data_IF_854878951532
#
_entry.id   IF_854878951532
#
_cell.length_a   1.000
_cell.length_b   1.000
_cell.length_c   1.000
_cell.angle_alpha   90.00
_cell.angle_beta   90.00
_cell.angle_gamma   90.00
#
_symmetry.space_group_name_H-M   'P 1'
#
loop_
_entity.id
_entity.type
_entity.pdbx_description
1 polymer ?
#
# COMPACT_ATOMS: atom_id res chain seq x y z
N UNK A 1 -12.81 39.32 -14.65
CA UNK A 1 -14.08 39.14 -15.06
C UNK A 1 -14.67 38.14 -15.82
N UNK A 2 -15.45 37.11 -15.49
CA UNK A 2 -15.41 35.80 -16.18
C UNK A 2 -16.35 36.32 -17.34
N UNK A 3 -16.98 35.14 -18.01
CA UNK A 3 -17.89 35.19 -18.81
C UNK A 3 -18.82 36.35 -19.04
N UNK A 4 -18.85 37.45 -19.58
CA UNK A 4 -19.92 38.22 -19.59
C UNK A 4 -20.93 38.81 -21.44
N UNK A 5 -20.84 37.39 -22.07
CA UNK A 5 -21.89 37.14 -23.45
C UNK A 5 -22.83 37.64 -22.73
N UNK A 6 -23.63 37.52 -21.72
CA UNK A 6 -25.32 37.77 -21.85
C UNK A 6 -25.46 39.54 -21.34
N UNK A 7 -23.71 40.37 -20.60
CA UNK A 7 -23.90 41.58 -20.65
C UNK A 7 -24.01 42.24 -22.14
N UNK A 8 -23.13 41.62 -22.87
CA UNK A 8 -23.00 42.34 -24.02
C UNK A 8 -23.83 41.91 -24.87
N UNK A 9 -24.98 40.85 -24.93
CA UNK A 9 -26.13 40.66 -25.77
C UNK A 9 -27.21 41.30 -25.02
N UNK A 10 -27.37 42.00 -23.89
CA UNK A 10 -28.46 42.93 -23.15
C UNK A 10 -27.62 44.24 -23.56
N UNK A 11 -26.38 44.55 -23.52
CA UNK A 11 -26.32 45.78 -23.80
C UNK A 11 -26.95 46.80 -25.06
N UNK A 12 -27.45 46.11 -26.29
CA UNK A 12 -28.12 46.72 -27.28
C UNK A 12 -29.32 47.12 -26.93
N UNK A 13 -30.16 46.26 -25.97
CA UNK A 13 -31.97 46.25 -25.64
C UNK A 13 -31.62 47.81 -24.67
N UNK A 14 -30.75 47.53 -23.86
CA UNK A 14 -30.93 48.73 -22.56
C UNK A 14 -30.16 49.93 -23.15
N UNK A 15 -29.28 50.02 -23.77
CA UNK A 15 -28.92 51.34 -24.47
C UNK A 15 -30.25 51.66 -25.75
N UNK A 16 -31.23 51.33 -26.01
CA UNK A 16 -32.06 51.54 -27.34
C UNK A 16 -33.46 51.99 -26.36
N UNK A 17 -33.63 51.33 -24.86
CA UNK A 17 -34.44 52.01 -24.43
C UNK A 17 -34.01 52.88 -23.75
N UNK A 18 -33.24 53.26 -23.01
CA UNK A 18 -32.36 54.22 -22.32
C UNK A 18 -33.04 55.41 -23.65
N UNK A 19 -32.26 55.06 -24.88
CA UNK A 19 -32.16 56.61 -25.44
C UNK A 19 -33.86 57.07 -26.35
N UNK A 20 -34.60 55.67 -25.70
CA UNK A 20 -35.93 56.30 -26.22
C UNK A 20 -36.68 57.01 -24.99
N UNK A 21 -36.27 57.07 -23.94
CA UNK A 21 -36.80 57.37 -22.44
C UNK A 21 -35.81 59.14 -22.30
N UNK A 22 -34.85 59.44 -23.87
CA UNK A 22 -34.36 60.88 -23.67
C UNK A 22 -33.25 60.79 -23.29
N UNK A 23 -32.10 60.12 -22.64
CA UNK A 23 -30.97 60.23 -22.34
C UNK A 23 -29.93 59.94 -23.33
N UNK A 24 -28.72 60.55 -23.35
CA UNK A 24 -27.72 60.98 -24.27
C UNK A 24 -26.30 60.15 -23.37
N UNK A 25 -25.93 59.08 -24.00
CA UNK A 25 -24.59 58.84 -23.70
C UNK A 25 -23.43 59.44 -24.41
N UNK A 26 -23.10 60.33 -23.33
CA UNK A 26 -21.56 60.88 -23.33
C UNK A 26 -20.40 60.62 -23.05
N UNK A 27 -19.33 60.74 -23.55
CA UNK A 27 -17.95 60.14 -22.84
C UNK A 27 -18.00 61.08 -21.47
N UNK A 28 -17.06 60.33 -20.51
CA UNK A 28 -16.57 61.21 -19.38
C UNK A 28 -16.19 62.92 -19.82
N UNK A 29 -15.15 62.48 -20.90
CA UNK A 29 -14.48 63.72 -21.47
C UNK A 29 -15.76 64.52 -22.28
N UNK A 30 -16.95 64.28 -22.52
CA UNK A 30 -17.37 65.66 -23.05
C UNK A 30 -18.38 65.82 -22.05
N UNK A 31 -18.77 65.09 -20.93
CA UNK A 31 -19.02 65.47 -19.81
C UNK A 31 -18.30 66.42 -18.81
N UNK A 32 -16.67 66.81 -19.05
CA UNK A 32 -15.93 67.18 -18.53
C UNK A 32 -15.36 68.53 -19.24
N UNK A 33 -15.83 68.40 -20.40
CA UNK A 33 -15.13 69.32 -21.44
C UNK A 33 -13.84 69.63 -21.70
N UNK A 34 -13.08 68.05 -21.31
CA UNK A 34 -11.72 67.98 -21.90
C UNK A 34 -11.80 66.65 -22.53
N UNK A 35 -10.51 67.57 -23.54
CA UNK A 35 -10.07 66.22 -24.34
C UNK A 35 -9.93 64.81 -24.24
N UNK A 36 -9.92 63.60 -24.71
CA UNK A 36 -9.84 62.58 -24.16
C UNK A 36 -8.26 61.97 -23.88
N UNK A 37 -7.37 62.60 -24.10
CA UNK A 37 -5.73 62.14 -23.96
C UNK A 37 -5.58 62.95 -22.29
N UNK A 38 -6.35 64.13 -22.07
CA UNK A 38 -6.17 64.53 -20.29
C UNK A 38 -6.84 63.81 -19.39
N UNK A 39 -8.13 63.09 -19.65
CA UNK A 39 -8.41 62.33 -18.94
C UNK A 39 -8.14 60.40 -19.21
N UNK A 40 -7.53 60.30 -19.99
CA UNK A 40 -7.30 58.98 -20.28
C UNK A 40 -5.51 59.29 -20.97
N UNK A 41 -4.77 59.89 -20.29
CA UNK A 41 -3.10 60.02 -20.53
C UNK A 41 -2.66 59.05 -21.30
N UNK A 42 -1.93 59.01 -22.66
CA UNK A 42 -1.24 57.93 -23.37
C UNK A 42 0.04 57.70 -21.93
N UNK A 43 0.44 56.35 -21.72
CA UNK A 43 1.19 55.80 -20.97
C UNK A 43 2.40 56.43 -20.83
N UNK A 44 2.81 56.42 -20.45
CA UNK A 44 4.36 57.19 -19.96
C UNK A 44 5.04 56.61 -20.58
N UNK A 45 6.88 56.60 -21.09
CA UNK A 45 7.71 55.91 -21.27
C UNK A 45 8.06 54.99 -19.92
N UNK A 46 8.01 55.64 -18.67
CA UNK A 46 8.06 54.83 -17.87
C UNK A 46 6.97 53.38 -17.61
N UNK A 47 5.50 54.35 -17.71
CA UNK A 47 4.01 53.06 -17.67
C UNK A 47 4.35 51.96 -18.32
N UNK A 48 5.06 52.27 -20.00
CA UNK A 48 5.41 51.46 -20.55
C UNK A 48 6.18 50.19 -20.06
N UNK A 49 7.30 49.94 -19.35
CA UNK A 49 8.12 49.10 -18.50
C UNK A 49 6.89 48.55 -17.51
N UNK A 50 6.21 49.38 -16.55
CA UNK A 50 5.16 48.90 -15.68
C UNK A 50 4.00 47.76 -16.18
N UNK A 51 3.44 48.32 -17.75
CA UNK A 51 2.37 47.83 -18.06
C UNK A 51 3.04 46.04 -18.16
N UNK A 52 4.44 46.13 -19.42
CA UNK A 52 4.69 44.80 -19.42
C UNK A 52 5.06 43.93 -18.27
N UNK A 53 5.79 44.41 -17.29
CA UNK A 53 6.01 43.88 -16.29
C UNK A 53 4.86 42.95 -15.97
N UNK A 54 3.86 43.97 -15.19
CA UNK A 54 2.26 43.46 -14.71
C UNK A 54 1.81 42.58 -15.94
N UNK A 55 1.61 42.67 -17.16
CA UNK A 55 1.42 41.72 -18.17
C UNK A 55 1.80 40.58 -18.01
N UNK A 56 3.30 40.37 -17.84
CA UNK A 56 4.03 39.49 -17.36
C UNK A 56 3.81 38.65 -16.47
N UNK A 57 3.93 39.29 -15.20
CA UNK A 57 3.33 38.62 -13.55
C UNK A 57 2.09 38.01 -13.34
N UNK A 58 0.82 39.12 -14.35
CA UNK A 58 -0.51 38.19 -14.15
C UNK A 58 -0.35 36.80 -15.11
N UNK A 59 -0.09 37.18 -16.37
CA UNK A 59 -0.11 36.27 -17.52
C UNK A 59 0.57 35.03 -16.91
N UNK A 60 1.83 35.41 -16.41
CA UNK A 60 2.52 34.14 -15.76
C UNK A 60 2.45 33.57 -14.49
N UNK A 61 1.32 33.78 -13.66
CA UNK A 61 1.03 33.52 -12.60
C UNK A 61 -0.53 32.87 -13.13
N UNK A 62 -1.24 33.23 -13.96
CA UNK A 62 -2.38 32.83 -14.78
C UNK A 62 -2.33 31.31 -15.27
N UNK A 63 -0.76 31.82 -16.32
CA UNK A 63 0.11 29.70 -17.17
C UNK A 63 0.25 28.72 -15.42
N UNK A 64 1.15 29.78 -15.21
CA UNK A 64 1.38 28.90 -13.57
C UNK A 64 -0.31 27.88 -12.80
N UNK A 65 -0.84 28.54 -12.53
CA UNK A 65 -2.43 28.64 -12.20
C UNK A 65 -3.18 27.16 -13.34
N UNK A 66 -2.61 27.43 -14.46
CA UNK A 66 -3.43 26.55 -15.06
C UNK A 66 -2.56 25.41 -15.33
N UNK A 67 -1.51 25.21 -15.66
CA UNK A 67 -0.54 23.86 -15.07
C UNK A 67 -0.77 23.37 -13.87
N UNK A 68 -0.52 24.07 -13.09
CA UNK A 68 -0.81 23.13 -11.79
C UNK A 68 -2.35 22.72 -11.62
N UNK A 69 -3.20 23.39 -11.82
CA UNK A 69 -4.53 23.04 -11.72
C UNK A 69 -5.11 21.60 -12.61
N UNK A 70 -3.95 22.04 -14.02
CA UNK A 70 -4.08 20.56 -15.21
C UNK A 70 -3.60 19.33 -14.50
N UNK A 71 -2.07 19.27 -14.20
CA UNK A 71 -1.76 18.28 -13.50
C UNK A 71 -2.82 17.98 -11.88
N UNK A 72 -3.75 18.54 -11.34
CA UNK A 72 -4.27 18.31 -10.47
C UNK A 72 -5.47 17.28 -11.05
N UNK A 73 -6.26 17.85 -11.84
CA UNK A 73 -6.83 17.14 -12.69
C UNK A 73 -6.60 15.81 -13.34
N UNK A 74 -5.53 15.96 -13.35
CA UNK A 74 -4.58 14.83 -14.27
C UNK A 74 -4.11 13.43 -13.36
N UNK A 75 -4.01 14.07 -12.05
CA UNK A 75 -3.50 13.26 -10.96
C UNK A 75 -5.03 12.42 -10.17
N UNK A 76 -5.84 13.43 -9.84
CA UNK A 76 -6.83 13.20 -9.75
C UNK A 76 -7.61 12.10 -10.68
N UNK A 77 -7.60 12.26 -12.02
CA UNK A 77 -8.48 11.05 -12.64
C UNK A 77 -7.51 9.90 -13.01
N UNK A 78 -6.42 10.17 -12.47
CA UNK A 78 -5.24 8.90 -12.70
C UNK A 78 -5.53 7.95 -11.17
N UNK A 79 -5.72 8.79 -10.58
CA UNK A 79 -5.90 8.03 -8.62
C UNK A 79 -7.34 7.14 -9.01
N UNK A 80 -7.99 7.99 -9.43
CA UNK A 80 -9.70 6.99 -9.51
C UNK A 80 -9.67 6.60 -10.69
N UNK A 81 -8.83 6.11 -11.49
CA UNK A 81 -8.62 5.29 -12.81
C UNK A 81 -7.87 3.86 -12.02
N UNK A 82 -6.74 4.24 -11.78
CA UNK A 82 -6.28 3.04 -10.86
C UNK A 82 -7.02 2.24 -9.63
N UNK A 83 -7.96 3.24 -9.06
CA UNK A 83 -8.77 2.54 -7.56
C UNK A 83 -9.69 1.47 -8.83
N UNK A 84 -10.42 2.32 -9.59
CA UNK A 84 -11.28 1.11 -10.35
C UNK A 84 -10.70 -0.27 -10.78
N UNK A 85 -9.63 0.25 -11.38
CA UNK A 85 -8.80 -0.88 -11.96
C UNK A 85 -8.53 -1.45 -10.91
N UNK A 86 -8.10 -1.72 -10.06
CA UNK A 86 -7.49 -2.29 -8.75
C UNK A 86 -8.87 -2.81 -8.07
N UNK A 87 -9.85 -2.19 -8.23
CA UNK A 87 -11.36 -2.64 -7.53
C UNK A 87 -11.80 -3.88 -8.63
N UNK A 88 -11.44 -3.57 -9.86
CA UNK A 88 -12.05 -4.85 -10.58
C UNK A 88 -11.06 -6.36 -10.64
N UNK A 89 -9.86 -6.14 -11.07
CA UNK A 89 -9.09 -6.93 -10.79
C UNK A 89 -9.38 -8.05 -9.34
N UNK A 90 -9.28 -7.14 -8.32
CA UNK A 90 -9.24 -8.08 -7.04
C UNK A 90 -10.73 -8.54 -6.99
N UNK A 91 -12.07 -7.77 -7.26
CA UNK A 91 -13.20 -8.19 -7.14
C UNK A 91 -13.20 -10.14 -8.50
N UNK A 92 -12.19 -9.78 -9.38
CA UNK A 92 -12.13 -10.91 -10.53
C UNK A 92 -11.73 -11.94 -9.46
N UNK A 93 -10.11 -11.67 -8.95
CA UNK A 93 -9.44 -12.55 -8.05
C UNK A 93 -10.40 -12.91 -6.79
N UNK A 94 -11.11 -12.69 -5.90
CA UNK A 94 -12.30 -13.12 -5.15
C UNK A 94 -13.06 -14.24 -5.40
N UNK A 95 -13.44 -14.01 -6.91
CA UNK A 95 -14.64 -14.58 -7.99
C UNK A 95 -14.09 -15.81 -7.72
N UNK A 96 -12.90 -15.83 -8.77
CA UNK A 96 -12.12 -17.07 -8.60
C UNK A 96 -11.38 -18.05 -7.77
N UNK A 97 -11.56 -17.22 -6.43
CA UNK A 97 -11.17 -17.86 -5.45
C UNK A 97 -12.18 -18.50 -4.97
N UNK A 98 -13.42 -17.76 -4.65
CA UNK A 98 -14.50 -18.43 -3.84
C UNK A 98 -14.90 -19.58 -4.70
N UNK A 99 -14.40 -19.46 -6.18
CA UNK A 99 -14.84 -21.17 -7.17
C UNK A 99 -14.09 -22.46 -7.21
N UNK A 100 -12.82 -22.00 -6.87
CA UNK A 100 -11.71 -23.05 -6.12
C UNK A 100 -12.08 -24.37 -5.62
N UNK A 101 -11.66 -25.27 -5.88
CA UNK A 101 -12.09 -26.41 -5.64
C UNK A 101 -11.01 -26.62 -4.17
N UNK A 102 -11.10 -27.12 -3.36
CA UNK A 102 -10.15 -27.48 -2.04
C UNK A 102 -10.24 -28.98 -1.98
N UNK A 103 -8.67 -29.29 -2.51
CA UNK A 103 -8.74 -30.88 -1.97
C UNK A 103 -8.08 -30.81 -0.36
N UNK A 104 -9.00 -31.25 0.29
CA UNK A 104 -8.91 -31.44 1.44
C UNK A 104 -7.17 -33.35 2.08
N UNK A 105 -7.45 -33.72 1.13
CA UNK A 105 -5.85 -35.02 1.06
C UNK A 105 -5.06 -34.01 0.85
N UNK A 106 -4.71 -32.88 0.36
CA UNK A 106 -3.49 -32.08 0.17
C UNK A 106 -2.78 -31.57 0.97
N UNK A 107 -1.83 -32.45 1.92
CA UNK A 107 -1.51 -31.66 3.31
C UNK A 107 -0.48 -32.57 3.29
N UNK A 108 1.10 -31.51 2.54
CA UNK A 108 2.16 -31.60 3.27
C UNK A 108 2.81 -31.34 4.28
N UNK A 109 3.89 -32.29 4.68
CA UNK A 109 4.64 -31.42 6.15
C UNK A 109 4.64 -29.79 5.96
N UNK A 110 4.41 -29.16 7.21
CA UNK A 110 4.59 -28.02 7.38
C UNK A 110 5.48 -27.32 8.36
N UNK A 111 6.70 -26.53 7.92
CA UNK A 111 7.89 -26.19 8.87
C UNK A 111 7.35 -25.14 9.15
N UNK A 112 7.04 -24.54 10.39
CA UNK A 112 6.47 -22.73 10.56
C UNK A 112 7.78 -22.53 11.54
N UNK A 113 8.42 -21.61 10.84
CA UNK A 113 9.74 -20.81 11.17
C UNK A 113 9.57 -19.38 11.88
N UNK A 114 10.49 -19.56 12.99
CA UNK A 114 9.91 -18.02 13.48
C UNK A 114 11.64 -17.95 14.23
N UNK A 115 12.02 -16.70 13.76
CA UNK A 115 13.08 -16.16 14.16
C UNK A 115 12.66 -14.96 15.62
N UNK A 116 12.89 -15.53 16.39
CA UNK A 116 12.55 -14.47 17.88
C UNK A 116 14.02 -13.98 18.31
N UNK A 117 13.81 -12.40 19.28
CA UNK A 117 14.83 -11.41 19.49
C UNK A 117 14.29 -10.75 20.75
N UNK A 118 14.50 -10.94 21.88
CA UNK A 118 13.92 -10.24 22.82
C UNK A 118 12.14 -10.27 22.96
N UNK A 119 11.27 -11.53 22.77
CA UNK A 119 10.22 -11.61 22.49
C UNK A 119 9.59 -12.43 23.27
N UNK A 120 9.99 -12.27 24.66
CA UNK A 120 9.62 -12.94 26.26
C UNK A 120 8.38 -13.06 26.52
N UNK A 121 7.39 -11.76 26.24
CA UNK A 121 5.74 -10.89 26.31
C UNK A 121 5.25 -12.01 25.57
N UNK A 122 5.46 -12.20 24.23
CA UNK A 122 4.54 -12.26 23.23
C UNK A 122 4.66 -13.56 22.46
N UNK A 123 6.01 -14.21 22.36
CA UNK A 123 6.20 -15.80 21.61
C UNK A 123 5.67 -16.74 22.17
N UNK A 124 5.40 -17.00 22.78
CA UNK A 124 4.50 -18.00 24.13
C UNK A 124 2.79 -18.51 23.41
N UNK A 125 2.21 -16.78 22.93
CA UNK A 125 0.53 -16.55 22.64
C UNK A 125 0.58 -17.14 20.88
N UNK A 126 1.69 -16.54 20.42
CA UNK A 126 1.88 -17.24 18.77
C UNK A 126 2.56 -18.73 18.64
N UNK A 127 2.98 -19.03 19.68
CA UNK A 127 2.98 -20.63 19.29
C UNK A 127 1.74 -21.01 19.91
N UNK A 128 1.00 -20.96 20.78
CA UNK A 128 -0.51 -21.42 20.85
C UNK A 128 -1.33 -21.22 19.53
N UNK A 129 -1.28 -20.07 19.38
CA UNK A 129 -2.13 -19.52 17.89
C UNK A 129 -1.97 -20.67 17.20
N UNK A 130 -0.47 -21.08 16.31
CA UNK A 130 0.31 -22.40 15.35
C UNK A 130 -0.51 -23.15 16.02
N UNK A 131 -0.55 -23.77 17.45
CA UNK A 131 -0.41 -25.37 17.90
C UNK A 131 -2.13 -25.12 18.05
N UNK A 132 -2.57 -24.49 17.90
CA UNK A 132 -4.42 -24.40 17.73
C UNK A 132 -5.26 -24.42 16.33
N UNK A 133 -4.15 -24.74 15.50
CA UNK A 133 -4.29 -24.75 13.88
C UNK A 133 -5.02 -25.87 13.91
N UNK A 134 -6.06 -25.86 12.51
CA UNK A 134 -6.73 -26.87 12.53
C UNK A 134 -6.01 -28.02 11.41
N UNK A 135 -4.48 -27.43 10.80
CA UNK A 135 -3.78 -28.10 9.95
C UNK A 135 -2.93 -29.05 11.23
N UNK A 136 -3.13 -30.51 10.51
CA UNK A 136 -2.31 -31.50 11.64
C UNK A 136 -1.35 -31.67 11.53
N UNK A 137 -0.80 -31.77 9.73
CA UNK A 137 1.27 -32.34 9.59
C UNK A 137 1.89 -31.10 9.30
N UNK A 138 2.19 -30.65 10.65
CA UNK A 138 3.34 -29.47 11.21
C UNK A 138 4.44 -29.70 12.40
N UNK A 139 5.23 -29.06 12.23
CA UNK A 139 6.19 -28.66 13.24
C UNK A 139 6.89 -27.10 13.58
N UNK A 140 6.62 -26.45 14.57
CA UNK A 140 7.25 -25.19 15.02
C UNK A 140 8.49 -25.37 15.48
N UNK A 141 9.34 -24.28 14.82
CA UNK A 141 11.05 -23.89 14.97
C UNK A 141 11.25 -22.47 15.15
N UNK A 142 11.44 -22.15 16.40
CA UNK A 142 11.86 -21.32 16.73
C UNK A 142 13.04 -20.97 17.18
N UNK A 143 13.34 -20.21 15.92
CA UNK A 143 15.01 -19.87 16.32
C UNK A 143 15.52 -18.34 17.07
N UNK A 144 15.57 -18.71 18.46
CA UNK A 144 16.19 -17.55 19.58
C UNK A 144 17.78 -17.43 18.93
N UNK A 145 17.56 -15.78 18.03
CA UNK A 145 18.69 -15.06 17.62
C UNK A 145 19.60 -14.43 18.87
N UNK A 146 19.91 -15.14 20.06
CA UNK A 146 20.74 -14.34 21.14
C UNK A 146 20.24 -13.56 21.66
N UNK A 147 18.46 -13.94 22.27
CA UNK A 147 17.86 -12.80 23.36
C UNK A 147 18.62 -12.81 24.84
N UNK A 148 18.63 -11.73 24.95
CA UNK A 148 19.14 -10.99 26.18
C UNK A 148 18.44 -10.98 27.46
N UNK A 149 16.59 -11.51 26.98
CA UNK A 149 15.65 -11.02 28.16
C UNK A 149 15.33 -12.73 28.42
N UNK A 150 14.15 -13.07 28.49
CA UNK A 150 13.33 -14.48 29.41
C UNK A 150 12.69 -15.22 27.70
N UNK A 151 13.31 -14.73 26.64
CA UNK A 151 12.42 -15.58 25.35
C UNK A 151 12.92 -16.97 25.56
N UNK A 152 13.84 -17.26 25.54
CA UNK A 152 14.26 -18.81 25.61
C UNK A 152 14.14 -19.60 26.89
N UNK A 153 14.41 -19.17 28.31
CA UNK A 153 13.25 -19.69 29.31
C UNK A 153 11.86 -19.56 29.15
N UNK A 154 11.50 -18.96 28.48
CA UNK A 154 9.55 -18.98 28.34
C UNK A 154 9.37 -20.17 27.20
N UNK A 155 10.44 -20.28 26.02
CA UNK A 155 10.14 -21.22 25.46
C UNK A 155 10.26 -22.75 26.23
N UNK A 156 11.32 -22.99 26.45
CA UNK A 156 12.07 -24.27 27.74
C UNK A 156 10.87 -24.36 28.62
N UNK A 157 10.29 -23.59 29.13
CA UNK A 157 9.37 -23.47 30.53
C UNK A 157 8.22 -24.24 29.77
N UNK A 158 7.33 -23.61 28.62
CA UNK A 158 6.14 -23.44 28.22
C UNK A 158 5.99 -24.29 27.46
N UNK A 159 7.17 -25.25 26.87
CA UNK A 159 7.56 -25.87 25.88
C UNK A 159 8.47 -27.20 25.18
N UNK A 160 9.08 -27.34 26.35
CA UNK A 160 9.84 -28.53 26.43
C UNK A 160 9.51 -29.95 26.06
N UNK A 161 8.71 -30.49 26.58
CA UNK A 161 7.87 -31.48 26.00
C UNK A 161 6.66 -31.64 25.07
N UNK A 162 6.69 -30.48 24.11
CA UNK A 162 5.79 -30.09 23.26
C UNK A 162 5.81 -30.63 21.99
N UNK A 163 5.56 -32.39 21.51
CA UNK A 163 6.07 -33.14 20.15
C UNK A 163 6.79 -31.90 18.97
N UNK A 164 5.68 -31.34 18.47
CA UNK A 164 5.85 -30.24 17.41
C UNK A 164 6.78 -29.24 17.48
N UNK A 165 7.10 -28.59 18.67
CA UNK A 165 7.79 -26.97 19.07
C UNK A 165 9.09 -27.68 19.23
N UNK A 166 10.27 -27.08 18.34
CA UNK A 166 11.78 -27.09 18.70
C UNK A 166 12.45 -26.04 19.10
N UNK A 167 12.82 -25.47 19.96
CA UNK A 167 13.44 -24.24 20.35
C UNK A 167 15.00 -24.26 19.81
N UNK A 168 15.99 -23.67 19.17
CA UNK A 168 17.30 -23.76 18.50
C UNK A 168 17.83 -22.16 19.40
N UNK A 169 18.93 -22.04 19.84
CA UNK A 169 19.70 -21.35 20.15
C UNK A 169 20.76 -20.84 19.43
N UNK A 170 21.11 -19.65 18.40
CA UNK A 170 22.50 -19.10 17.91
C UNK A 170 23.08 -17.92 18.57
N UNK A 171 23.84 -17.33 18.55
CA UNK A 171 24.47 -16.58 18.78
C UNK A 171 23.58 -15.11 17.60
N UNK A 172 23.51 -13.54 18.06
CA UNK A 172 22.62 -13.03 17.43
C UNK A 172 23.52 -12.62 15.53
N UNK A 173 22.78 -13.26 15.05
CA UNK A 173 23.12 -12.76 13.08
C UNK A 173 22.10 -12.03 12.82
N UNK A 174 20.89 -11.18 13.14
CA UNK A 174 19.50 -10.96 13.00
C UNK A 174 18.97 -11.84 12.00
N UNK A 175 17.99 -11.08 11.88
CA UNK A 175 16.67 -12.45 11.00
C UNK A 175 16.67 -13.11 10.01
N UNK A 176 17.19 -12.65 9.38
CA UNK A 176 18.08 -13.63 8.27
C UNK A 176 18.63 -14.59 8.28
N UNK A 177 20.10 -14.27 9.43
CA UNK A 177 20.61 -15.52 9.60
C UNK A 177 20.21 -16.51 10.27
N UNK A 178 19.02 -16.12 11.85
CA UNK A 178 17.74 -16.93 12.43
C UNK A 178 16.82 -17.52 11.27
N UNK A 179 15.88 -17.24 10.30
CA UNK A 179 15.60 -17.26 9.48
C UNK A 179 16.09 -18.79 8.48
N UNK A 180 17.30 -18.58 7.93
CA UNK A 180 18.08 -19.10 7.14
C UNK A 180 18.43 -20.50 8.27
N UNK A 181 18.89 -20.55 9.34
CA UNK A 181 19.02 -21.32 10.26
C UNK A 181 17.42 -22.18 10.39
N UNK A 182 16.71 -21.35 10.32
CA UNK A 182 15.33 -21.98 10.52
C UNK A 182 15.26 -23.48 9.55
N UNK A 183 15.24 -22.43 8.18
CA UNK A 183 15.03 -23.21 6.98
C UNK A 183 16.06 -24.89 6.85
N UNK A 184 17.10 -24.48 7.15
CA UNK A 184 18.14 -25.92 7.54
C UNK A 184 17.35 -27.34 8.22
N UNK A 185 16.96 -26.36 9.05
CA UNK A 185 16.56 -27.48 10.43
C UNK A 185 15.08 -27.93 10.40
N UNK A 186 14.38 -27.35 9.36
CA UNK A 186 12.88 -28.04 8.91
C UNK A 186 12.80 -28.56 7.95
N UNK A 187 11.88 -29.51 8.15
CA UNK A 187 11.87 -31.03 8.00
C UNK A 187 10.77 -31.11 6.61
N UNK A 188 9.64 -29.87 6.43
CA UNK A 188 8.71 -29.62 5.48
C UNK A 188 8.75 -28.91 4.44
N UNK A 189 8.28 -29.58 3.50
CA UNK A 189 8.08 -29.17 2.27
C UNK A 189 8.08 -27.89 1.61
N UNK A 190 6.52 -27.44 2.82
CA UNK A 190 6.32 -26.68 2.70
C UNK A 190 6.69 -25.56 4.06
N UNK A 191 7.46 -24.45 3.93
CA UNK A 191 7.94 -22.85 5.06
C UNK A 191 7.14 -22.50 5.29
N UNK A 192 6.50 -22.28 6.51
CA UNK A 192 5.73 -21.05 6.58
C UNK A 192 6.58 -20.00 7.45
N UNK A 193 7.01 -18.88 7.48
CA UNK A 193 7.42 -17.67 8.12
C UNK A 193 6.62 -16.91 8.57
N UNK A 194 6.98 -16.65 10.20
CA UNK A 194 5.54 -15.94 10.99
C UNK A 194 6.83 -15.35 11.71
N UNK A 195 6.41 -13.99 12.07
CA UNK A 195 7.21 -13.13 13.25
C UNK A 195 6.71 -13.28 14.59
N UNK A 196 7.70 -13.31 15.20
CA UNK A 196 7.56 -13.87 16.94
C UNK A 196 6.39 -13.24 17.64
N UNK A 197 5.29 -12.24 17.11
CA UNK A 197 4.05 -11.54 17.51
C UNK A 197 3.32 -11.26 16.86
N UNK A 198 3.43 -12.42 16.17
CA UNK A 198 2.02 -12.64 15.29
C UNK A 198 0.86 -14.05 15.69
N UNK A 199 0.09 -13.42 15.69
CA UNK A 199 -1.26 -14.25 15.61
C UNK A 199 -1.81 -15.10 14.44
N UNK A 200 -1.69 -16.14 14.71
CA UNK A 200 -2.64 -16.54 13.04
C UNK A 200 -4.65 -17.11 13.70
N UNK A 201 -4.92 -17.22 12.18
CA UNK A 201 -6.28 -18.08 12.75
C UNK A 201 -6.35 -19.36 12.78
N UNK A 202 -6.80 -20.23 13.08
CA UNK A 202 -7.12 -21.96 13.16
C UNK A 202 -6.97 -21.98 11.39
N UNK A 203 -8.05 -21.87 10.51
CA UNK A 203 -7.51 -21.93 9.26
C UNK A 203 -6.48 -21.56 8.62
N UNK A 204 -5.43 -20.55 8.94
CA UNK A 204 -4.87 -19.82 8.35
C UNK A 204 -3.53 -20.63 7.55
N UNK A 205 -2.82 -21.71 7.75
CA UNK A 205 -2.13 -22.76 7.89
C UNK A 205 -2.72 -23.44 6.23
N UNK A 206 -3.97 -23.97 6.91
CA UNK A 206 -4.76 -24.98 5.84
C UNK A 206 -5.14 -24.05 4.73
N UNK A 207 -5.11 -22.85 4.74
CA UNK A 207 -6.25 -21.85 3.85
C UNK A 207 -4.64 -21.41 2.66
N UNK A 208 -3.60 -21.24 3.42
CA UNK A 208 -2.26 -20.93 2.57
C UNK A 208 -1.64 -22.44 2.29
N UNK A 209 -2.18 -23.72 2.57
CA UNK A 209 -0.94 -24.80 2.08
C UNK A 209 -1.65 -25.25 1.09
N UNK A 210 -2.97 -25.32 0.55
CA UNK A 210 -3.67 -25.41 -0.37
C UNK A 210 -3.64 -25.17 -1.91
N UNK A 211 -2.74 -23.70 -1.71
CA UNK A 211 -2.31 -23.19 -2.62
C UNK A 211 -1.15 -23.67 -3.67
N UNK A 212 -0.10 -24.65 -2.92
CA UNK A 212 0.83 -25.51 -3.03
C UNK A 212 0.50 -26.55 -3.33
N UNK A 213 -0.94 -26.81 -3.82
CA UNK A 213 -1.26 -28.25 -4.97
C UNK A 213 -0.70 -28.17 -6.38
N UNK A 214 -0.82 -26.46 -6.74
CA UNK A 214 -0.51 -26.11 -8.12
C UNK A 214 0.94 -25.72 -8.02
N UNK A 215 1.77 -26.94 -8.84
CA UNK A 215 3.03 -27.11 -8.99
C UNK A 215 4.05 -25.60 -9.24
N UNK A 216 2.97 -24.74 -10.26
CA UNK A 216 3.87 -23.50 -10.55
C UNK A 216 3.39 -22.47 -9.48
N UNK A 217 3.41 -22.33 -8.15
CA UNK A 217 2.73 -21.45 -6.89
C UNK A 217 4.08 -21.86 -6.42
N UNK A 218 5.06 -20.84 -5.92
CA UNK A 218 6.52 -20.88 -5.59
C UNK A 218 6.13 -20.60 -3.94
N UNK A 219 5.54 -19.36 -3.80
CA UNK A 219 5.02 -19.00 -2.36
C UNK A 219 3.55 -18.00 -2.44
N UNK A 220 3.36 -18.31 -0.78
CA UNK A 220 1.56 -17.58 -0.79
C UNK A 220 1.79 -16.51 0.47
N UNK A 221 1.31 -15.34 0.74
CA UNK A 221 0.98 -14.87 1.45
C UNK A 221 -0.14 -14.83 2.28
N UNK A 222 -0.11 -14.62 3.95
CA UNK A 222 -0.76 -14.85 4.61
C UNK A 222 -1.96 -13.05 4.42
N UNK A 223 -3.20 -13.23 4.78
CA UNK A 223 -3.79 -12.05 5.16
C UNK A 223 -3.46 -11.28 6.39
N UNK A 224 -3.02 -10.36 6.41
CA UNK A 224 -2.00 -9.57 7.37
C UNK A 224 -3.37 -8.80 8.15
N UNK A 225 -3.90 -8.43 9.61
CA UNK A 225 -4.98 -7.56 9.71
C UNK A 225 -4.34 -7.11 10.80
N UNK A 226 -4.45 -5.57 11.42
CA UNK A 226 -4.12 -4.48 12.55
C UNK A 226 -5.69 -5.87 13.65
N UNK A 227 -4.86 -6.38 14.71
CA UNK A 227 -5.23 -6.97 16.08
C UNK A 227 -6.22 -5.85 16.84
N UNK A 228 -6.00 -4.97 17.28
CA UNK A 228 -6.23 -3.96 18.38
C UNK A 228 -6.55 -2.77 17.68
N UNK A 229 -8.03 -3.33 17.50
CA UNK A 229 -9.20 -1.95 16.62
C UNK A 229 -9.74 -1.53 18.20
N UNK A 230 -8.83 -0.83 19.13
CA UNK A 230 -9.70 -0.11 20.40
C UNK A 230 -10.05 1.57 19.80
N UNK A 231 -9.67 2.09 19.18
CA UNK A 231 -9.65 3.16 18.92
C UNK A 231 -9.51 3.99 17.36
N UNK A 232 -10.06 5.11 17.19
CA UNK A 232 -9.87 5.82 15.72
C UNK A 232 -8.74 5.46 15.39
N UNK A 233 -7.62 5.42 16.05
CA UNK A 233 -6.35 5.69 15.65
C UNK A 233 -5.73 4.28 14.57
N UNK A 234 -6.34 3.01 15.47
CA UNK A 234 -6.21 1.70 15.45
C UNK A 234 -7.35 1.26 14.32
N UNK A 235 -8.81 2.34 14.32
CA UNK A 235 -9.45 1.68 13.19
C UNK A 235 -8.95 2.32 11.73
N UNK A 236 -8.35 3.35 11.98
CA UNK A 236 -7.43 3.62 10.61
C UNK A 236 -6.30 3.31 10.08
N UNK A 237 -5.75 2.93 10.64
CA UNK A 237 -4.40 1.59 11.08
C UNK A 237 -5.22 0.61 9.97
N UNK A 238 -6.49 0.24 10.53
CA UNK A 238 -7.02 -1.16 10.04
C UNK A 238 -7.68 -0.75 8.71
N UNK A 239 -8.10 0.30 8.23
CA UNK A 239 -8.60 0.33 7.04
C UNK A 239 -7.20 1.03 5.73
N UNK A 240 -6.15 1.04 6.38
CA UNK A 240 -4.65 1.27 5.54
C UNK A 240 -4.33 0.27 5.32
N UNK A 241 -4.40 -0.92 6.05
CA UNK A 241 -4.17 -2.44 6.05
C UNK A 241 -5.22 -2.93 4.55
N UNK A 242 -6.86 -2.42 5.09
CA UNK A 242 -7.48 -3.13 3.77
C UNK A 242 -6.89 -2.82 2.48
N UNK A 243 -7.08 -1.51 2.83
CA UNK A 243 -6.75 -0.90 1.08
C UNK A 243 -5.61 -0.53 0.62
N UNK A 244 -4.94 -0.51 1.42
CA UNK A 244 -3.10 -0.16 0.93
C UNK A 244 -2.87 -1.29 0.91
N UNK A 245 -2.80 -2.59 1.27
CA UNK A 245 -2.21 -3.35 1.57
C UNK A 245 -2.98 -4.96 1.07
N UNK A 246 -4.48 -5.41 0.81
CA UNK A 246 -4.90 -6.33 0.94
C UNK A 246 -5.48 -5.93 -0.68
N UNK A 247 -6.19 -5.39 -1.09
CA UNK A 247 -6.98 -4.66 -2.20
C UNK A 247 -5.91 -4.75 -2.90
N UNK A 248 -4.82 -4.35 -2.92
CA UNK A 248 -3.79 -4.47 -3.89
C UNK A 248 -3.25 -5.76 -4.45
N UNK A 249 -3.14 -6.88 -3.07
CA UNK A 249 -2.63 -8.10 -3.49
C UNK A 249 -3.37 -8.68 -3.78
N UNK A 250 -4.78 -8.33 -3.93
CA UNK A 250 -5.82 -9.00 -4.90
C UNK A 250 -5.59 -9.00 -6.47
N UNK A 251 -5.38 -7.77 -6.63
CA UNK A 251 -5.59 -6.98 -8.11
C UNK A 251 -3.73 -8.07 -8.12
N UNK A 252 -3.07 -7.84 -7.79
CA UNK A 252 -1.80 -7.83 -8.14
C UNK A 252 -1.35 -10.01 -8.46
N UNK A 253 -2.24 -10.36 -7.65
CA UNK A 253 -2.31 -12.44 -8.04
C UNK A 253 -2.88 -12.18 -8.79
N UNK A 254 -4.27 -11.64 -9.29
CA UNK A 254 -4.90 -11.96 -10.59
C UNK A 254 -4.17 -11.56 -11.67
N UNK A 255 -2.96 -10.44 -11.33
CA UNK A 255 -2.34 -10.02 -12.79
C UNK A 255 -0.80 -10.89 -12.97
N UNK A 256 -0.67 -11.95 -11.56
CA UNK A 256 0.36 -12.47 -11.56
C UNK A 256 1.73 -11.52 -11.24
N UNK A 257 1.86 -10.30 -10.72
CA UNK A 257 2.49 -9.77 -10.35
C UNK A 257 2.78 -9.09 -8.50
N UNK A 258 2.54 -10.08 -7.98
CA UNK A 258 3.11 -9.88 -6.64
C UNK A 258 4.55 -9.62 -6.01
N UNK A 259 4.29 -8.05 -5.53
CA UNK A 259 6.15 -7.84 -5.24
C UNK A 259 6.63 -8.50 -4.22
N UNK A 260 6.02 -8.74 -2.92
CA UNK A 260 6.39 -9.21 -2.05
C UNK A 260 5.24 -9.84 -1.16
N UNK A 261 5.56 -11.14 -1.02
CA UNK A 261 4.94 -11.74 -0.03
C UNK A 261 6.01 -11.67 1.50
N UNK A 262 4.90 -11.10 2.34
CA UNK A 262 5.63 -10.47 3.94
C UNK A 262 5.94 -11.37 4.70
N UNK A 263 7.33 -11.14 5.83
CA UNK A 263 7.77 -12.28 6.58
C UNK A 263 6.77 -12.04 7.91
N UNK A 264 5.57 -11.19 8.29
CA UNK A 264 4.38 -11.73 9.18
C UNK A 264 3.99 -12.85 9.33
N UNK A 265 3.69 -12.96 7.92
CA UNK A 265 3.01 -14.13 7.10
C UNK A 265 3.39 -14.81 5.66
N UNK A 266 3.79 -15.66 5.73
CA UNK A 266 4.70 -16.04 4.16
C UNK A 266 4.73 -17.50 4.30
N UNK A 267 4.21 -18.47 3.20
CA UNK A 267 4.65 -19.74 2.54
C UNK A 267 5.56 -19.69 1.44
N UNK A 268 6.21 -21.01 1.62
CA UNK A 268 6.98 -21.13 0.63
C UNK A 268 7.61 -22.60 0.06
N UNK A 269 7.69 -22.69 -0.94
CA UNK A 269 8.24 -24.65 -1.31
C UNK A 269 9.79 -24.22 -1.15
N UNK A 270 10.23 -24.97 0.18
CA UNK A 270 11.63 -25.48 0.49
C UNK A 270 12.28 -25.52 -0.31
N UNK A 271 11.66 -26.36 -1.05
CA UNK A 271 12.54 -26.69 -2.84
C UNK A 271 13.12 -25.87 -3.73
N UNK A 272 12.37 -24.45 -3.09
CA UNK A 272 12.39 -23.06 -3.93
C UNK A 272 13.62 -22.34 -3.43
N UNK A 273 13.21 -22.21 -1.81
CA UNK A 273 14.12 -21.87 -0.86
C UNK A 273 15.62 -21.85 -0.78
N UNK A 274 15.59 -23.39 -1.17
CA UNK A 274 17.09 -23.68 -1.49
C UNK A 274 17.97 -23.44 -2.34
N UNK A 275 17.00 -23.90 -3.49
CA UNK A 275 17.71 -23.30 -4.37
C UNK A 275 18.06 -21.81 -5.20
N UNK A 276 16.90 -21.24 -4.52
CA UNK A 276 17.46 -19.45 -4.40
C UNK A 276 18.61 -19.01 -3.58
N UNK A 277 19.13 -19.97 -2.64
CA UNK A 277 20.46 -19.77 -1.78
C UNK A 277 19.93 -18.61 -0.45
N UNK A 278 18.65 -19.32 -0.18
CA UNK A 278 18.09 -18.99 1.13
C UNK A 278 17.81 -17.62 1.33
N UNK A 279 17.64 -16.52 2.40
CA UNK A 279 17.19 -15.05 2.52
C UNK A 279 18.57 -14.57 2.22
N UNK A 280 18.28 -13.58 1.83
CA UNK A 280 19.50 -12.62 1.75
C UNK A 280 19.88 -11.97 3.44
N UNK A 281 20.97 -11.46 3.43
CA UNK A 281 21.68 -10.64 4.77
C UNK A 281 21.97 -9.52 4.55
N UNK A 282 22.00 -9.28 3.58
CA UNK A 282 22.41 -7.60 2.63
C UNK A 282 21.09 -6.92 2.67
N UNK A 283 19.98 -6.94 2.74
CA UNK A 283 19.09 -6.01 3.07
C UNK A 283 17.94 -6.30 4.38
N UNK A 284 17.34 -5.12 4.54
CA UNK A 284 16.33 -5.39 5.62
C UNK A 284 15.04 -5.75 4.97
N UNK A 285 14.79 -5.91 3.97
CA UNK A 285 14.06 -6.43 3.37
C UNK A 285 13.71 -8.03 2.34
N UNK A 286 14.47 -8.93 3.55
CA UNK A 286 14.52 -9.83 3.06
C UNK A 286 13.45 -11.12 2.48
N UNK A 287 12.66 -10.63 3.04
CA UNK A 287 11.27 -11.02 2.48
C UNK A 287 10.87 -11.02 0.32
N UNK A 288 11.26 -9.68 0.66
CA UNK A 288 10.78 -8.95 -1.03
C UNK A 288 11.98 -9.61 -2.39
N UNK A 289 13.22 -9.38 -1.23
CA UNK A 289 14.17 -10.32 -2.31
C UNK A 289 14.19 -11.76 -3.18
N UNK A 290 13.63 -12.20 -1.74
CA UNK A 290 13.23 -13.78 -2.01
C UNK A 290 11.97 -13.60 -3.17
N UNK A 291 11.23 -12.96 -2.95
CA UNK A 291 9.92 -12.79 -3.56
C UNK A 291 10.22 -12.76 -4.84
N UNK A 292 10.83 -11.43 -5.17
CA UNK A 292 11.80 -11.33 -6.37
C UNK A 292 12.55 -12.13 -7.58
N UNK A 293 13.41 -12.82 -6.48
CA UNK A 293 13.99 -13.95 -6.65
C UNK A 293 13.30 -15.51 -7.43
N UNK A 294 11.91 -15.08 -6.73
CA UNK A 294 11.30 -16.30 -7.85
C UNK A 294 10.51 -16.03 -8.44
N UNK A 295 10.52 -14.69 -8.98
CA UNK A 295 9.77 -14.41 -10.45
C UNK A 295 10.97 -13.88 -11.08
N UNK A 296 12.14 -14.04 -11.30
CA UNK A 296 12.89 -13.82 -11.97
C UNK A 296 13.54 -15.59 -12.97
#
# INVERSE_FOLDING_TARGET
GGNRTHTVEALPIIIKDLKKNGYSFVTISDLMNKERDEIMPPVSSEGKQYLLYNKAVFSGAGYFKHILTTIFYIAIGLGIFRFLFLIYFAWKQKRKTLSRYINSSYQPFVSVVIAAYNEEKVIAKTIHSILDSNYREFEVIVVDDGSTDGTSKVMQETFYKHPKVRLIQKENGGKSSAMNLGFQQSRGEIIVTLDADTIIAQDAISLMVRHFEDQNVAAVSGNVKVGNRRNLLTTWQHVEYITGFNLERRAFDELNCITVVPGAIGAWRKKNVVESGYLSEDTLAEDTDLTITFLR
#
